data_IF_771503541301
#
_entry.id   IF_771503541301
#
_cell.length_a   1.000
_cell.length_b   1.000
_cell.length_c   1.000
_cell.angle_alpha   90.00
_cell.angle_beta   90.00
_cell.angle_gamma   90.00
#
_symmetry.space_group_name_H-M   'P 1'
#
loop_
_entity.id
_entity.type
_entity.pdbx_description
1 polymer ?
#
# COMPACT_ATOMS: atom_id res chain seq x y z
N UNK A 1 -20.54 15.16 21.62
CA UNK A 1 -19.48 14.64 23.11
C UNK A 1 -19.04 13.46 22.92
N UNK A 2 -18.49 12.75 22.19
CA UNK A 2 -18.05 11.15 21.61
C UNK A 2 -17.25 10.74 20.48
N UNK A 3 -17.19 11.73 19.71
CA UNK A 3 -15.86 12.00 18.56
C UNK A 3 -14.67 12.04 19.12
N UNK A 4 -14.33 12.93 20.46
CA UNK A 4 -13.27 13.08 20.92
C UNK A 4 -12.79 11.87 21.87
N UNK A 5 -13.83 10.84 22.48
CA UNK A 5 -13.32 10.08 22.98
C UNK A 5 -13.36 8.67 22.10
N UNK A 6 -13.74 8.29 20.96
CA UNK A 6 -13.99 7.28 19.82
C UNK A 6 -12.00 8.06 19.50
N UNK A 7 -11.80 8.89 18.83
CA UNK A 7 -10.27 10.08 18.54
C UNK A 7 -9.50 9.18 19.19
N UNK A 8 -9.55 9.30 20.88
CA UNK A 8 -8.53 8.81 21.97
C UNK A 8 -8.48 7.49 21.95
N UNK A 9 -9.83 6.60 21.97
CA UNK A 9 -10.25 5.56 22.20
C UNK A 9 -8.89 4.71 20.93
N UNK A 10 -9.60 4.76 19.38
CA UNK A 10 -8.70 4.64 18.93
C UNK A 10 -7.49 4.60 18.68
N UNK A 11 -7.00 5.35 18.79
CA UNK A 11 -5.41 6.63 18.96
C UNK A 11 -4.73 5.08 19.51
N UNK A 12 -5.40 5.59 21.25
CA UNK A 12 -3.97 5.14 22.17
C UNK A 12 -4.65 3.29 21.80
N UNK A 13 -5.59 2.75 20.88
CA UNK A 13 -5.40 1.41 20.26
C UNK A 13 -4.91 1.02 19.55
N UNK A 14 -4.44 1.78 18.74
CA UNK A 14 -3.31 1.55 17.55
C UNK A 14 -2.22 2.08 18.06
N UNK A 15 -1.74 2.95 18.81
CA UNK A 15 -0.71 2.91 19.61
C UNK A 15 -0.20 1.76 20.49
N UNK A 16 -0.92 0.89 21.19
CA UNK A 16 -0.50 -0.27 21.86
C UNK A 16 -0.63 -0.93 20.83
N UNK A 17 -1.15 -1.51 19.63
CA UNK A 17 -1.13 -2.21 18.93
C UNK A 17 0.15 -2.16 17.81
N UNK A 18 0.67 -1.13 18.09
CA UNK A 18 2.51 -0.97 17.27
C UNK A 18 2.67 -0.96 18.10
N UNK A 19 2.62 -0.05 19.47
CA UNK A 19 3.88 -0.42 20.34
C UNK A 19 4.27 -1.68 20.85
N UNK A 20 3.21 -2.79 21.66
CA UNK A 20 3.26 -3.54 22.09
C UNK A 20 4.09 -4.70 21.53
N UNK A 21 3.74 -4.75 20.00
CA UNK A 21 4.63 -5.59 18.93
C UNK A 21 6.31 -4.87 19.19
N UNK A 22 6.34 -3.74 19.15
CA UNK A 22 7.77 -3.43 19.13
C UNK A 22 8.53 -3.46 20.61
N UNK A 23 7.79 -3.35 21.73
CA UNK A 23 8.12 -3.54 22.87
C UNK A 23 8.75 -4.81 23.30
N UNK A 24 7.50 -6.08 23.32
CA UNK A 24 7.76 -7.02 23.11
C UNK A 24 8.91 -8.03 22.16
N UNK A 25 9.14 -7.33 20.99
CA UNK A 25 9.59 -7.64 20.13
C UNK A 25 11.76 -6.92 20.84
N UNK A 26 11.32 -5.85 20.96
CA UNK A 26 12.73 -5.22 21.19
C UNK A 26 13.89 -6.09 22.34
N UNK A 27 13.46 -6.86 23.22
CA UNK A 27 14.16 -7.73 23.98
C UNK A 27 14.83 -9.13 23.52
N UNK A 28 14.48 -9.40 22.74
CA UNK A 28 14.78 -10.78 21.64
C UNK A 28 15.33 -10.62 20.50
N UNK A 29 16.49 -11.35 20.26
CA UNK A 29 17.26 -11.22 18.90
C UNK A 29 16.53 -11.74 17.97
N UNK A 30 15.65 -10.89 17.09
CA UNK A 30 14.55 -11.15 16.03
C UNK A 30 15.74 -12.43 15.04
N UNK A 31 15.43 -13.49 14.44
CA UNK A 31 16.36 -14.40 13.62
C UNK A 31 16.48 -13.70 12.69
N UNK A 32 17.39 -13.53 11.22
CA UNK A 32 17.47 -12.96 10.45
C UNK A 32 16.27 -13.05 9.40
N UNK A 33 15.99 -14.29 9.16
CA UNK A 33 14.68 -14.93 8.16
C UNK A 33 13.62 -13.92 8.52
N UNK A 34 12.97 -13.41 9.39
CA UNK A 34 11.46 -12.75 10.49
C UNK A 34 12.21 -11.16 9.75
N UNK A 35 13.63 -10.90 10.29
CA UNK A 35 13.98 -9.35 9.95
C UNK A 35 13.97 -8.96 8.50
N UNK A 36 14.17 -9.71 7.30
CA UNK A 36 13.84 -10.21 6.09
C UNK A 36 12.57 -10.11 5.48
N UNK A 37 11.55 -10.76 5.72
CA UNK A 37 10.47 -10.97 5.45
C UNK A 37 9.48 -9.52 6.32
N UNK A 38 9.85 -9.11 7.39
CA UNK A 38 9.62 -7.83 7.60
C UNK A 38 9.69 -5.82 7.16
N UNK A 39 10.97 -6.73 6.06
CA UNK A 39 11.17 -5.78 4.68
C UNK A 39 10.36 -5.91 3.52
N UNK A 40 9.97 -7.05 3.19
CA UNK A 40 9.18 -6.92 2.49
C UNK A 40 7.87 -7.05 2.77
N UNK A 41 6.93 -6.29 3.90
CA UNK A 41 5.95 -6.28 4.03
C UNK A 41 5.26 -4.78 3.86
N UNK A 42 6.03 -3.63 3.78
CA UNK A 42 5.96 -2.43 3.06
C UNK A 42 5.37 -3.04 1.72
N UNK A 43 6.06 -3.27 0.85
CA UNK A 43 6.20 -4.01 -0.67
C UNK A 43 5.00 -4.56 -1.01
N UNK A 44 4.85 -5.87 -0.46
CA UNK A 44 3.78 -6.45 -0.43
C UNK A 44 2.34 -5.87 -0.40
N UNK A 45 2.30 -5.01 1.01
CA UNK A 45 0.98 -4.24 1.48
C UNK A 45 0.81 -3.61 0.56
N UNK A 46 1.55 -2.31 -0.01
CA UNK A 46 1.23 -1.79 -1.38
C UNK A 46 0.98 -2.73 -2.55
N UNK A 47 1.39 -3.81 -2.29
CA UNK A 47 1.10 -4.75 -3.95
C UNK A 47 -0.37 -5.11 -3.72
N UNK A 48 -0.76 -5.67 -2.38
CA UNK A 48 -2.02 -5.61 -2.10
C UNK A 48 -3.14 -4.51 -2.59
N UNK A 49 -2.38 -3.24 -2.04
CA UNK A 49 -3.54 -2.02 -1.62
C UNK A 49 -4.16 -2.04 -3.27
N UNK A 50 -2.79 -1.67 -4.57
CA UNK A 50 -3.26 -1.64 -5.71
C UNK A 50 -4.09 -2.66 -6.52
N UNK A 51 -3.91 -3.97 -6.24
CA UNK A 51 -4.67 -4.73 -6.13
C UNK A 51 -6.20 -4.80 -5.61
N UNK A 52 -6.23 -4.59 -4.37
CA UNK A 52 -7.67 -4.12 -4.04
C UNK A 52 -8.38 -3.33 -4.66
N UNK A 53 -7.84 -1.92 -5.13
CA UNK A 53 -8.32 -0.58 -5.85
C UNK A 53 -8.53 -1.24 -7.14
N UNK A 54 -7.93 -2.06 -7.75
CA UNK A 54 -8.19 -2.67 -8.95
C UNK A 54 -9.38 -3.54 -8.97
N UNK A 55 -9.33 -4.11 -8.00
CA UNK A 55 -10.63 -5.77 -7.91
C UNK A 55 -11.97 -4.65 -7.10
N UNK A 56 -12.56 -3.75 -6.67
CA UNK A 56 -13.40 -3.35 -5.97
C UNK A 56 -13.24 -4.29 -4.83
N UNK A 57 -14.27 -4.06 -3.69
CA UNK A 57 -14.64 -4.32 -2.63
C UNK A 57 -15.61 -5.40 -2.75
N UNK A 58 -16.38 -5.44 -3.85
CA UNK A 58 -17.15 -6.24 -4.47
C UNK A 58 -17.05 -7.45 -5.80
N UNK A 59 -15.58 -7.49 -5.99
CA UNK A 59 -15.27 -8.22 -7.56
C UNK A 59 -15.87 -7.69 -8.53
N UNK A 60 -16.86 -6.44 -8.74
CA UNK A 60 -17.23 -5.83 -9.38
C UNK A 60 -15.76 -5.18 -10.49
N UNK A 61 -15.13 -6.27 -10.90
CA UNK A 61 -13.86 -5.79 -11.88
C UNK A 61 -14.53 -4.63 -13.02
N UNK A 62 -15.01 -3.24 -12.53
CA UNK A 62 -14.68 -2.25 -13.58
C UNK A 62 -13.75 -1.80 -14.22
N UNK A 63 -12.46 -2.71 -14.61
CA UNK A 63 -11.44 -2.40 -15.22
C UNK A 63 -11.21 -1.42 -16.43
N UNK A 64 -11.54 -0.50 -16.61
CA UNK A 64 -11.49 -0.01 -17.93
C UNK A 64 -10.00 -0.12 -18.42
N UNK A 65 -10.38 0.27 -19.55
CA UNK A 65 -8.78 0.30 -21.11
C UNK A 65 -7.99 1.24 -20.40
N UNK A 66 -8.33 2.21 -19.27
CA UNK A 66 -7.46 3.08 -18.43
C UNK A 66 -6.87 2.59 -17.59
N UNK A 67 -7.54 1.88 -16.62
CA UNK A 67 -6.84 1.59 -15.57
C UNK A 67 -5.76 0.40 -16.22
N UNK A 68 -6.19 -0.49 -17.19
CA UNK A 68 -5.08 -1.48 -17.33
C UNK A 68 -3.98 -0.86 -18.47
N UNK A 69 -4.07 0.05 -18.96
CA UNK A 69 -2.92 0.91 -19.44
C UNK A 69 -2.49 1.62 -18.41
N UNK A 70 -2.46 2.33 -17.41
CA UNK A 70 -2.07 3.05 -16.27
C UNK A 70 -1.34 1.71 -15.40
N UNK A 71 -1.84 0.31 -15.19
CA UNK A 71 -1.25 -0.62 -14.60
C UNK A 71 -0.06 -1.37 -15.46
N UNK A 72 -0.45 -1.27 -16.48
CA UNK A 72 0.82 -1.35 -17.73
C UNK A 72 1.72 -0.57 -17.41
N UNK A 73 2.04 0.47 -17.98
CA UNK A 73 3.19 1.32 -17.80
C UNK A 73 3.53 1.48 -16.28
N UNK A 74 3.18 1.38 -15.23
CA UNK A 74 3.46 1.90 -13.77
C UNK A 74 4.33 0.26 -13.65
N UNK A 75 3.57 -0.91 -14.05
CA UNK A 75 4.27 -2.19 -14.34
C UNK A 75 6.21 -2.23 -14.76
N UNK A 76 5.77 -1.40 -16.10
CA UNK A 76 7.18 -1.25 -17.17
C UNK A 76 7.97 -0.26 -16.44
N UNK A 77 7.79 0.34 -15.79
CA UNK A 77 8.22 1.73 -15.08
C UNK A 77 9.25 1.13 -13.84
N UNK A 78 7.91 0.09 -13.19
CA UNK A 78 9.11 -0.10 -12.20
C UNK A 78 9.85 -1.13 -12.57
N UNK A 79 9.50 -2.40 -13.31
CA UNK A 79 10.96 -2.68 -13.71
C UNK A 79 11.88 -1.98 -14.08
N UNK A 80 11.86 -1.08 -14.71
CA UNK A 80 12.83 -0.10 -15.87
C UNK A 80 13.64 0.52 -15.26
N UNK A 81 12.97 1.14 -13.47
CA UNK A 81 13.65 2.62 -12.86
C UNK A 81 14.02 2.06 -11.21
N UNK A 82 13.44 0.56 -10.94
CA UNK A 82 13.58 0.35 -9.73
C UNK A 82 13.24 1.92 -8.59
N UNK A 83 12.69 2.54 -8.33
CA UNK A 83 12.76 3.62 -7.65
C UNK A 83 10.96 3.95 -7.47
N UNK A 84 10.53 4.33 -6.68
CA UNK A 84 9.05 4.11 -6.14
C UNK A 84 8.62 5.17 -6.44
N UNK A 85 9.53 6.23 -6.94
CA UNK A 85 8.78 7.64 -6.79
C UNK A 85 8.46 7.66 -8.67
N UNK A 86 9.46 7.40 -8.71
CA UNK A 86 8.94 7.54 -10.77
C UNK A 86 8.18 6.35 -11.14
N UNK A 87 8.01 5.45 -10.09
CA UNK A 87 6.66 5.04 -10.87
C UNK A 87 5.62 5.37 -10.50
N UNK A 88 5.53 5.99 -9.37
CA UNK A 88 4.30 6.79 -8.62
C UNK A 88 4.26 8.24 -9.74
N UNK A 89 4.77 8.85 -9.73
CA UNK A 89 4.65 9.63 -11.36
C UNK A 89 4.43 9.23 -12.01
N UNK A 90 4.86 8.47 -12.87
CA UNK A 90 4.21 7.93 -14.74
C UNK A 90 2.98 6.89 -14.25
N UNK A 91 2.66 6.43 -13.24
CA UNK A 91 1.44 5.66 -12.97
C UNK A 91 0.43 6.74 -12.56
N UNK A 92 0.27 7.82 -12.39
CA UNK A 92 -0.41 9.09 -11.57
C UNK A 92 -0.53 9.88 -13.00
N UNK A 93 0.25 9.80 -13.78
CA UNK A 93 0.72 10.79 -14.71
C UNK A 93 0.13 10.17 -16.52
N UNK A 94 -0.20 8.77 -16.16
CA UNK A 94 -0.70 7.69 -17.23
C UNK A 94 -1.88 7.80 -17.15
N UNK A 95 -2.69 7.47 -15.62
CA UNK A 95 -3.93 7.26 -15.25
C UNK A 95 -4.53 8.68 -15.13
N UNK A 96 -4.19 9.97 -15.09
CA UNK A 96 -4.50 11.13 -15.30
C UNK A 96 -4.99 11.35 -16.72
N UNK A 97 -3.56 11.12 -17.82
CA UNK A 97 -4.00 11.05 -19.16
C UNK A 97 -5.56 10.33 -19.63
N UNK A 98 -5.73 9.26 -19.16
CA UNK A 98 -6.52 8.15 -19.15
C UNK A 98 -7.62 8.33 -18.69
N UNK A 99 -7.37 8.67 -17.62
CA UNK A 99 -9.19 9.39 -17.07
C UNK A 99 -9.49 10.53 -17.80
N UNK A 100 -8.79 11.80 -18.36
CA UNK A 100 -9.11 12.99 -19.00
C UNK A 100 -9.00 12.28 -20.68
N UNK A 101 -9.01 10.99 -21.21
CA UNK A 101 -9.43 10.82 -22.35
C UNK A 101 -10.83 9.67 -22.28
N UNK A 102 -11.39 9.64 -20.95
CA UNK A 102 -12.75 8.78 -20.89
C UNK A 102 -13.77 10.03 -20.52
#
# INVERSE_FOLDING_TARGET
>A
MTTFLAILATGLGTYFSRGSFILVLANRRIPPNIMLALQYVAPAVLGALITTMLVGPTGDTEIGLAELTALATAGVVAWRFRNAIYTLLAGMAMFWLAGALQ
#
